data_IF_316426275708
#
_entry.id   IF_316426275708
#
_cell.length_a   1.000
_cell.length_b   1.000
_cell.length_c   1.000
_cell.angle_alpha   90.00
_cell.angle_beta   90.00
_cell.angle_gamma   90.00
#
_symmetry.space_group_name_H-M   'P 1'
#
loop_
_entity.id
_entity.type
_entity.pdbx_description
1 polymer ?
#
# COMPACT_ATOMS: atom_id res chain seq x y z
N UNK A 1 -10.55 6.86 -2.67
CA UNK A 1 -9.96 7.73 -3.62
C UNK A 1 -10.12 8.86 -3.25
N UNK A 2 -9.09 9.55 -3.22
CA UNK A 2 -8.69 11.37 -2.63
C UNK A 2 -7.86 12.26 -3.96
N UNK A 3 -8.23 13.29 -4.71
CA UNK A 3 -7.80 13.98 -5.91
C UNK A 3 -6.18 14.42 -5.51
N UNK A 4 -6.23 14.85 -4.25
CA UNK A 4 -4.89 16.00 -3.82
C UNK A 4 -4.26 15.21 -2.91
N UNK A 5 -3.33 15.80 -2.68
CA UNK A 5 -1.97 15.11 -1.69
C UNK A 5 -2.04 16.43 -1.51
N UNK A 6 -1.48 16.23 0.87
CA UNK A 6 -1.16 17.42 1.62
C UNK A 6 -0.02 18.05 1.04
N UNK A 7 0.35 19.02 1.08
CA UNK A 7 0.85 20.59 0.92
C UNK A 7 2.07 20.22 0.91
N UNK A 8 2.77 19.38 2.95
CA UNK A 8 4.11 19.00 3.39
C UNK A 8 4.53 17.54 2.02
N UNK A 9 3.80 16.81 1.52
CA UNK A 9 3.89 15.89 0.55
C UNK A 9 4.07 16.40 -0.37
N UNK A 10 3.55 17.79 -1.08
CA UNK A 10 4.05 18.14 -2.36
C UNK A 10 5.39 19.16 -2.70
N UNK A 11 5.25 19.39 -1.06
CA UNK A 11 7.11 20.19 -0.55
C UNK A 11 7.63 18.91 -0.57
N UNK A 12 8.22 17.89 -0.08
CA UNK A 12 9.08 16.62 -0.06
C UNK A 12 9.28 16.35 -1.10
N UNK A 13 7.95 16.17 -2.57
CA UNK A 13 8.35 15.91 -3.42
C UNK A 13 9.23 16.72 -4.14
N UNK A 14 8.84 18.02 -4.13
CA UNK A 14 9.59 18.82 -4.95
C UNK A 14 11.13 18.96 -5.09
N UNK A 15 11.31 18.80 -3.46
CA UNK A 15 12.66 19.65 -2.94
C UNK A 15 13.54 17.54 -2.86
N UNK A 16 13.29 16.95 -3.13
CA UNK A 16 13.60 15.12 -3.55
C UNK A 16 13.40 14.78 -2.66
N UNK A 17 12.95 14.92 -1.45
CA UNK A 17 13.63 14.37 0.15
C UNK A 17 12.21 13.08 0.16
N UNK A 18 11.27 13.02 -1.25
CA UNK A 18 10.73 11.54 -0.74
C UNK A 18 10.13 11.38 -2.08
N UNK A 19 10.00 10.09 -2.40
CA UNK A 19 9.97 9.27 -3.72
C UNK A 19 8.08 9.32 -4.01
N UNK A 20 7.37 9.51 -4.23
CA UNK A 20 6.03 9.11 -4.66
C UNK A 20 5.85 7.91 -5.97
N UNK A 21 5.24 7.06 -5.63
CA UNK A 21 4.96 6.24 -6.83
C UNK A 21 3.88 5.84 -6.90
N UNK A 22 3.09 4.96 -7.80
CA UNK A 22 1.85 3.97 -7.84
C UNK A 22 1.53 3.09 -7.95
N UNK A 23 0.36 2.06 -7.63
CA UNK A 23 0.43 0.48 -7.33
C UNK A 23 -1.10 0.80 -7.96
N UNK A 24 -1.21 -0.24 -8.95
CA UNK A 24 -2.55 -0.56 -9.12
C UNK A 24 -3.65 -1.42 -8.28
N UNK A 25 -4.97 -1.60 -8.46
CA UNK A 25 -5.68 -2.32 -7.66
C UNK A 25 -5.09 -3.80 -7.73
N UNK A 26 -4.94 -4.29 -8.97
CA UNK A 26 -4.19 -5.51 -8.95
C UNK A 26 -3.32 -6.25 -8.20
N UNK A 27 -2.13 -5.13 -8.42
CA UNK A 27 -1.10 -5.34 -7.83
C UNK A 27 -1.18 -5.12 -6.22
N UNK A 28 -2.06 -3.93 -5.77
CA UNK A 28 -2.60 -4.19 -4.14
C UNK A 28 -3.26 -5.29 -3.98
N UNK A 29 -3.95 -5.78 -4.62
CA UNK A 29 -5.11 -7.21 -4.31
C UNK A 29 -3.85 -8.50 -4.17
N UNK A 30 -2.97 -8.40 -5.37
CA UNK A 30 -1.82 -9.82 -5.00
C UNK A 30 -0.95 -9.69 -3.85
N UNK A 31 -0.96 -8.37 -3.05
CA UNK A 31 -0.20 -7.75 -2.33
C UNK A 31 -1.11 -8.39 -0.93
N UNK A 32 -2.39 -8.07 -1.12
CA UNK A 32 -3.42 -8.05 0.22
C UNK A 32 -3.51 -9.29 0.16
N UNK A 33 -3.59 -9.98 -0.70
CA UNK A 33 -3.37 -11.85 -0.77
C UNK A 33 -2.58 -12.53 0.47
N UNK A 34 -1.44 -12.15 -0.66
CA UNK A 34 0.04 -12.12 -0.07
C UNK A 34 0.16 -12.27 1.36
N UNK A 35 -0.07 -11.11 2.12
CA UNK A 35 -0.24 -11.04 3.44
C UNK A 35 -0.80 -11.78 4.75
N UNK A 36 -2.12 -11.73 4.15
CA UNK A 36 -3.03 -12.55 4.61
C UNK A 36 -2.50 -13.90 4.37
N UNK A 37 -2.12 -14.50 3.54
CA UNK A 37 -1.85 -16.16 3.49
C UNK A 37 -0.54 -16.47 3.78
N UNK A 38 0.58 -15.69 3.99
CA UNK A 38 1.98 -16.05 4.65
C UNK A 38 1.88 -15.25 6.48
N UNK A 39 1.32 -14.28 6.89
CA UNK A 39 1.19 -13.52 7.69
C UNK A 39 0.16 -14.03 9.27
N UNK A 40 -1.21 -14.62 7.99
CA UNK A 40 -2.16 -14.18 8.44
C UNK A 40 -2.60 -13.16 8.86
N UNK A 41 -2.48 -11.97 8.12
CA UNK A 41 -2.95 -10.56 8.97
C UNK A 41 -4.10 -9.83 7.27
N UNK A 42 -4.78 -9.39 7.24
CA UNK A 42 -5.77 -9.08 6.33
C UNK A 42 -5.56 -7.27 6.42
N UNK A 43 -4.80 -7.06 5.67
CA UNK A 43 -4.57 -5.33 5.70
C UNK A 43 -5.92 -4.96 4.66
N UNK A 44 -6.12 -3.60 5.09
CA UNK A 44 -7.05 -2.53 4.44
C UNK A 44 -6.19 -2.78 3.41
N UNK A 45 -7.13 -2.48 2.12
CA UNK A 45 -6.66 -2.00 0.45
C UNK A 45 -5.65 -1.45 0.15
N UNK A 46 -5.96 0.03 1.10
CA UNK A 46 -5.09 1.12 1.04
C UNK A 46 -3.51 1.12 1.42
N UNK A 47 -3.14 0.22 2.52
CA UNK A 47 -1.91 -0.17 2.97
C UNK A 47 -1.53 -1.26 1.92
N UNK A 48 -2.46 -1.91 1.42
CA UNK A 48 -2.16 -3.05 0.21
C UNK A 48 -0.98 -2.43 -0.76
N UNK A 49 -1.71 -1.09 -1.31
CA UNK A 49 -0.78 -0.30 -2.28
C UNK A 49 0.58 -0.47 -1.87
N UNK A 50 1.02 -0.29 -0.64
CA UNK A 50 2.16 0.19 -0.32
C UNK A 50 3.17 -1.24 -0.02
N UNK A 51 2.63 -1.94 0.32
CA UNK A 51 3.26 -3.38 0.74
C UNK A 51 3.57 -3.66 -1.20
N UNK A 52 2.56 -3.64 -2.12
CA UNK A 52 3.10 -4.29 -3.53
C UNK A 52 4.14 -3.09 -4.37
N UNK A 53 4.62 -2.04 -3.68
CA UNK A 53 5.79 -1.23 -4.21
C UNK A 53 6.60 -2.03 -2.94
N UNK A 54 6.91 -2.41 -2.10
CA UNK A 54 7.51 -2.79 -0.26
C UNK A 54 8.40 -4.06 -1.44
N UNK A 55 7.87 -4.86 -1.70
CA UNK A 55 8.34 -6.34 -2.53
C UNK A 55 8.87 -5.87 -3.22
N UNK A 56 8.99 -5.12 -4.18
CA UNK A 56 9.79 -4.40 -5.35
C UNK A 56 10.89 -3.72 -5.12
N UNK A 57 11.36 -3.83 -3.22
CA UNK A 57 12.52 -2.78 -3.16
C UNK A 57 13.66 -3.70 -3.08
N UNK A 58 15.12 -3.25 -3.41
CA UNK A 58 16.12 -4.04 -2.69
C UNK A 58 16.63 -3.13 -1.86
N UNK A 59 16.04 -3.96 -0.86
CA UNK A 59 17.04 -3.43 0.56
C UNK A 59 17.09 -3.90 1.59
N UNK A 60 17.32 -4.43 2.62
CA UNK A 60 17.75 -5.23 3.69
C UNK A 60 16.75 -5.28 4.98
N UNK A 61 16.31 -4.05 4.85
CA UNK A 61 15.15 -3.84 5.86
C UNK A 61 14.00 -2.67 5.54
N UNK A 62 12.95 -3.08 5.22
CA UNK A 62 12.04 -1.73 5.01
C UNK A 62 10.77 -1.75 6.04
N UNK A 63 10.29 -0.28 6.37
CA UNK A 63 9.42 -0.44 7.46
C UNK A 63 8.06 0.19 6.27
N UNK A 64 6.82 -0.34 7.16
CA UNK A 64 5.97 -0.36 5.75
C UNK A 64 4.79 0.18 7.05
N UNK A 65 4.18 1.48 6.94
CA UNK A 65 3.00 1.85 7.22
C UNK A 65 1.91 1.07 6.80
N UNK A 66 1.23 0.24 7.80
CA UNK A 66 0.10 -0.99 7.83
C UNK A 66 -0.79 0.06 8.58
N UNK A 67 -1.75 0.76 7.56
CA UNK A 67 -2.42 2.05 8.13
C UNK A 67 -4.02 1.73 8.87
N UNK A 68 -4.42 0.40 7.98
CA UNK A 68 -5.44 -0.27 8.82
C UNK A 68 -5.48 -1.83 8.07
N UNK A 69 -6.41 -2.15 8.88
CA UNK A 69 -7.12 -3.93 8.85
C UNK A 69 -8.21 -3.51 8.07
N UNK A 70 -8.30 -4.98 7.27
CA UNK A 70 -9.20 -5.38 6.32
C UNK A 70 -10.81 -5.37 6.18
N UNK A 71 -11.12 -5.47 7.37
CA UNK A 71 -12.31 -6.59 7.78
C UNK A 71 -13.57 -5.55 7.12
N UNK A 72 -12.96 -4.18 6.25
CA UNK A 72 -13.93 -3.41 5.89
C UNK A 72 -14.24 -3.79 4.31
N UNK A 73 -13.18 -4.03 3.83
CA UNK A 73 -12.72 -4.11 2.15
C UNK A 73 -12.65 -5.73 1.96
N UNK A 74 -13.51 -6.14 3.17
CA UNK A 74 -13.45 -8.23 2.31
C UNK A 74 -14.37 -8.36 1.57
N UNK A 75 -15.42 -7.63 1.57
CA UNK A 75 -16.37 -8.13 0.24
C UNK A 75 -16.09 -7.84 -1.12
N UNK A 76 -15.12 -6.81 -0.93
CA UNK A 76 -14.55 -6.12 -2.53
C UNK A 76 -13.80 -6.93 -3.02
N UNK A 77 -12.64 -7.54 -1.69
CA UNK A 77 -11.67 -8.42 -1.99
C UNK A 77 -12.16 -9.78 -2.81
N UNK A 78 -13.11 -10.01 -2.09
CA UNK A 78 -13.62 -11.55 -2.66
C UNK A 78 -14.29 -11.64 -3.84
N UNK A 79 -14.98 -10.03 -4.02
CA UNK A 79 -15.54 -10.33 -5.63
C UNK A 79 -14.90 -10.23 -6.56
N UNK A 80 -13.37 -10.06 -6.48
CA UNK A 80 -12.56 -9.61 -7.22
C UNK A 80 -11.57 -10.81 -7.66
#
# INVERSE_FOLDING_TARGET
DYPGVGPEHAHLRDNGRAHYVTATDEEALAAFHRLAETEGILPALEPAHALARALDLEAETVLVGLSGRGDKDLAEVLAR
#
